data_IF_972263344115
#
_entry.id   IF_972263344115
#
_cell.length_a   1.000
_cell.length_b   1.000
_cell.length_c   1.000
_cell.angle_alpha   90.00
_cell.angle_beta   90.00
_cell.angle_gamma   90.00
#
_symmetry.space_group_name_H-M   'P 1'
#
loop_
_entity.id
_entity.type
_entity.pdbx_description
1 polymer ?
#
# COMPACT_ATOMS: atom_id res chain seq x y z
N UNK A 1 8.21 -1.34 31.11
CA UNK A 1 8.93 -1.59 32.44
C UNK A 1 8.32 -2.19 33.74
N UNK A 2 7.11 -3.13 33.16
CA UNK A 2 6.18 -3.70 33.89
C UNK A 2 6.16 -4.83 34.60
N UNK A 3 7.72 -4.79 34.21
CA UNK A 3 8.15 -6.17 35.08
C UNK A 3 8.51 -5.89 36.68
N UNK A 4 8.38 -4.49 37.40
CA UNK A 4 8.77 -3.74 38.10
C UNK A 4 7.48 -4.00 39.41
N UNK A 5 6.25 -4.37 38.77
CA UNK A 5 5.35 -4.38 39.69
C UNK A 5 4.86 -5.73 40.06
N UNK A 6 4.35 -5.45 41.58
CA UNK A 6 4.71 -6.84 42.40
C UNK A 6 3.09 -7.62 42.20
N UNK A 7 3.23 -8.05 41.42
CA UNK A 7 1.84 -8.87 40.90
C UNK A 7 1.62 -10.47 41.83
N UNK A 8 0.59 -10.43 42.71
CA UNK A 8 0.21 -11.71 43.41
C UNK A 8 0.49 -12.78 42.79
N UNK A 9 -0.16 -12.80 41.61
CA UNK A 9 -0.74 -13.67 40.72
C UNK A 9 0.25 -13.69 38.92
N UNK A 10 0.43 -14.64 38.37
CA UNK A 10 0.44 -14.78 36.70
C UNK A 10 -0.62 -14.15 36.81
N UNK A 11 -2.21 -14.78 36.57
CA UNK A 11 -3.40 -14.03 36.08
C UNK A 11 -3.20 -12.55 36.17
N UNK A 12 -2.94 -11.88 37.04
CA UNK A 12 -2.83 -10.43 37.41
C UNK A 12 -2.39 -9.84 36.75
N UNK A 13 -0.85 -10.07 36.88
CA UNK A 13 0.40 -9.88 35.92
C UNK A 13 -0.42 -9.56 34.24
N UNK A 14 -0.68 -11.22 33.84
CA UNK A 14 -1.24 -11.13 32.13
C UNK A 14 -2.53 -10.13 32.42
N UNK A 15 -3.91 -9.43 33.12
CA UNK A 15 -4.89 -9.07 32.84
C UNK A 15 -4.06 -7.06 32.90
N UNK A 16 -3.15 -7.18 33.86
CA UNK A 16 -2.48 -5.95 33.23
C UNK A 16 -1.58 -5.47 32.37
N UNK A 17 -1.67 -6.62 32.01
CA UNK A 17 -0.64 -6.57 30.39
C UNK A 17 -1.47 -5.75 28.92
N UNK A 18 -1.40 -4.41 28.46
CA UNK A 18 -2.09 -3.98 27.89
C UNK A 18 -2.00 -4.31 26.25
N UNK A 19 -0.80 -4.61 26.09
CA UNK A 19 -0.42 -4.79 24.97
C UNK A 19 0.31 -6.57 24.48
N UNK A 20 -0.58 -7.41 25.48
CA UNK A 20 -0.95 -8.75 25.22
C UNK A 20 -0.93 -9.17 24.27
N UNK A 21 -2.00 -8.50 23.23
CA UNK A 21 -1.92 -8.75 21.73
C UNK A 21 -1.64 -7.54 20.94
N UNK A 22 -0.94 -7.66 20.13
CA UNK A 22 -0.23 -6.23 19.30
C UNK A 22 -1.21 -6.70 18.21
N UNK A 23 -2.11 -5.35 17.33
CA UNK A 23 -2.60 -5.47 16.03
C UNK A 23 -2.20 -4.29 15.74
N UNK A 24 -1.64 -4.37 14.68
CA UNK A 24 -0.82 -3.29 13.52
C UNK A 24 -2.10 -3.05 12.12
N UNK A 25 -2.59 -1.99 12.02
CA UNK A 25 -3.55 -1.67 10.97
C UNK A 25 -2.02 -0.94 9.92
N UNK A 26 -2.29 -1.38 9.03
CA UNK A 26 -1.35 -0.53 8.34
C UNK A 26 -2.04 0.09 7.16
N UNK A 27 -1.72 1.61 6.55
CA UNK A 27 -2.19 2.16 5.68
C UNK A 27 -0.96 3.04 5.08
N UNK A 28 -1.62 3.26 3.47
CA UNK A 28 -0.98 3.62 2.62
C UNK A 28 0.47 5.25 2.83
N UNK A 29 -0.68 6.04 3.09
CA UNK A 29 0.04 7.18 3.66
C UNK A 29 -0.41 7.40 4.74
N UNK A 30 0.34 8.65 5.64
CA UNK A 30 0.65 9.15 6.58
C UNK A 30 -0.80 9.81 6.45
N UNK A 31 -1.35 10.58 5.92
CA UNK A 31 -2.92 10.88 6.01
C UNK A 31 -3.64 10.03 6.35
N UNK A 32 -3.77 8.88 5.94
CA UNK A 32 -4.66 7.73 5.46
C UNK A 32 -4.75 7.36 7.31
N UNK A 33 -4.16 7.53 8.27
CA UNK A 33 -3.51 7.41 9.53
C UNK A 33 -4.77 7.28 10.21
N UNK A 34 -4.82 9.53 9.96
CA UNK A 34 -5.93 10.75 10.70
C UNK A 34 -7.54 9.76 10.25
N UNK A 35 -7.43 9.51 8.72
CA UNK A 35 -8.81 9.00 8.18
C UNK A 35 -9.18 7.69 8.82
N UNK A 36 -8.75 6.54 8.99
CA UNK A 36 -8.66 5.71 9.53
C UNK A 36 -8.96 5.70 10.74
N UNK A 37 -8.34 6.51 11.92
CA UNK A 37 -8.60 6.91 13.13
C UNK A 37 -9.85 7.08 13.10
N UNK A 38 -10.33 8.14 12.19
CA UNK A 38 -11.90 8.82 12.51
C UNK A 38 -12.68 8.21 11.64
N UNK A 39 -12.83 6.81 11.14
CA UNK A 39 -13.60 5.87 10.91
C UNK A 39 -13.76 4.76 11.94
N UNK A 40 -12.98 5.02 12.85
CA UNK A 40 -13.24 4.31 13.77
C UNK A 40 -14.83 4.46 14.96
N UNK A 41 -15.24 5.74 14.72
CA UNK A 41 -16.15 7.03 15.59
C UNK A 41 -17.12 6.03 14.64
N UNK A 42 -17.36 5.82 13.42
CA UNK A 42 -18.53 5.10 13.09
C UNK A 42 -18.99 4.48 13.36
N UNK A 43 -17.94 3.20 13.37
CA UNK A 43 -17.92 1.60 14.07
C UNK A 43 -18.08 1.18 15.03
N UNK A 44 -17.71 2.25 16.15
CA UNK A 44 -17.68 2.10 17.74
C UNK A 44 -18.64 2.94 18.23
N UNK A 45 -19.30 2.29 19.42
CA UNK A 45 -20.17 3.31 20.16
C UNK A 45 -19.71 3.47 21.58
N UNK A 46 -19.64 4.85 21.79
CA UNK A 46 -19.26 4.66 23.69
C UNK A 46 -19.85 4.34 24.55
N UNK A 47 -19.66 3.60 25.58
CA UNK A 47 -20.21 3.48 26.41
C UNK A 47 -20.34 3.61 27.41
N UNK A 48 -21.06 3.93 29.20
CA UNK A 48 -20.79 4.35 30.40
C UNK A 48 -19.46 4.16 30.72
N UNK A 49 -19.33 2.51 30.57
CA UNK A 49 -17.97 2.20 31.15
C UNK A 49 -16.26 3.04 30.84
N UNK A 50 -16.75 3.96 29.69
CA UNK A 50 -15.41 4.61 29.22
C UNK A 50 -14.32 4.11 28.14
N UNK A 51 -14.88 3.06 27.55
CA UNK A 51 -14.56 1.66 26.31
C UNK A 51 -16.09 2.40 25.34
N UNK A 52 -15.55 2.15 24.02
CA UNK A 52 -16.25 2.01 23.20
C UNK A 52 -16.77 0.53 22.30
N UNK A 53 -17.77 0.52 22.69
CA UNK A 53 -18.10 -1.00 21.90
C UNK A 53 -18.68 -0.71 20.17
N UNK A 54 -17.90 -1.95 20.06
CA UNK A 54 -18.13 -2.45 18.27
C UNK A 54 -19.48 -2.45 17.65
N UNK A 55 -20.12 -1.98 17.37
CA UNK A 55 -21.46 -2.46 16.39
C UNK A 55 -21.31 -3.38 16.03
N UNK A 56 -20.34 -3.85 15.71
CA UNK A 56 -20.74 -5.02 14.47
C UNK A 56 -20.05 -6.11 15.20
N UNK A 57 -19.75 -6.52 16.43
CA UNK A 57 -19.29 -7.39 17.49
C UNK A 57 -19.58 -6.74 18.63
N UNK A 58 -20.10 -7.02 19.90
CA UNK A 58 -20.73 -7.34 21.14
C UNK A 58 -19.36 -7.46 21.50
N UNK A 59 -18.26 -8.08 21.42
CA UNK A 59 -17.40 -8.62 22.32
C UNK A 59 -16.34 -7.97 22.05
N UNK A 60 -16.12 -6.95 21.27
CA UNK A 60 -14.83 -5.82 20.94
C UNK A 60 -15.02 -4.51 21.46
N UNK A 61 -14.21 -4.07 22.30
CA UNK A 61 -13.84 -2.88 23.09
C UNK A 61 -12.68 -2.06 22.72
N UNK A 62 -12.66 -0.65 22.41
CA UNK A 62 -11.75 0.03 22.00
C UNK A 62 -11.96 1.44 22.89
N UNK A 63 -10.69 1.91 23.47
CA UNK A 63 -10.80 3.19 24.18
C UNK A 63 -9.95 4.28 23.33
N UNK A 64 -11.55 4.93 23.30
CA UNK A 64 -11.81 6.17 22.14
C UNK A 64 -11.25 7.40 22.86
N UNK A 65 -11.24 7.14 23.98
CA UNK A 65 -11.03 8.49 24.96
C UNK A 65 -9.96 9.30 25.51
N UNK A 66 -8.46 8.88 24.69
CA UNK A 66 -7.02 8.94 24.70
C UNK A 66 -6.84 10.27 23.89
N UNK A 67 -6.38 11.26 23.91
CA UNK A 67 -5.81 12.18 22.79
C UNK A 67 -5.15 11.36 22.04
N UNK A 68 -5.24 11.17 20.91
CA UNK A 68 -5.00 10.96 19.77
C UNK A 68 -4.19 11.63 18.27
N UNK A 69 -2.98 12.09 17.78
CA UNK A 69 -2.24 10.74 17.89
C UNK A 69 -1.20 10.97 19.13
N UNK A 70 -0.80 9.85 19.66
CA UNK A 70 0.42 10.41 20.69
C UNK A 70 1.60 10.44 20.44
N UNK A 71 2.47 11.60 20.89
CA UNK A 71 4.04 11.96 20.60
C UNK A 71 4.90 10.62 21.08
N UNK A 72 5.56 9.87 20.46
CA UNK A 72 6.62 9.16 20.78
C UNK A 72 8.14 9.84 21.19
N UNK A 73 9.24 9.23 21.96
CA UNK A 73 10.07 9.82 21.98
C UNK A 73 10.91 9.89 20.83
N UNK A 74 11.03 9.31 19.85
CA UNK A 74 11.31 9.66 18.53
C UNK A 74 10.97 10.96 17.72
N UNK A 75 9.72 11.74 18.42
CA UNK A 75 9.26 12.58 17.35
C UNK A 75 8.35 12.21 16.90
N UNK A 76 8.04 11.21 16.77
CA UNK A 76 6.88 10.94 15.30
C UNK A 76 5.36 10.68 16.54
N UNK A 77 4.00 10.99 15.60
CA UNK A 77 3.24 10.70 16.17
C UNK A 77 2.62 9.24 15.86
N UNK A 78 1.88 8.32 16.63
CA UNK A 78 1.46 7.29 16.67
C UNK A 78 0.07 7.17 17.18
N UNK A 79 -1.03 6.53 16.18
CA UNK A 79 -2.13 6.14 16.34
C UNK A 79 -2.41 4.73 17.20
N UNK A 80 -2.42 4.98 18.75
CA UNK A 80 -2.42 3.69 19.41
C UNK A 80 -3.16 4.04 20.63
N UNK A 81 -3.98 2.99 20.58
CA UNK A 81 -5.39 2.74 21.36
C UNK A 81 -5.50 1.09 22.35
N UNK A 82 -5.70 1.61 22.97
CA UNK A 82 -6.27 0.19 23.73
C UNK A 82 -7.07 -0.30 23.63
N UNK A 83 -7.32 -1.15 23.81
CA UNK A 83 -8.17 -2.33 23.60
C UNK A 83 -8.75 -3.90 24.39
N UNK A 84 -9.98 -4.32 24.52
CA UNK A 84 -10.26 -5.81 24.89
C UNK A 84 -10.97 -6.29 24.38
N UNK A 85 -10.85 -8.09 24.47
CA UNK A 85 -11.99 -8.68 23.77
C UNK A 85 -12.31 -9.51 24.59
N UNK A 86 -13.97 -10.32 24.47
CA UNK A 86 -14.23 -10.86 25.45
C UNK A 86 -14.25 -12.72 24.51
N UNK A 87 -13.56 -12.92 24.87
CA UNK A 87 -13.28 -14.44 24.85
C UNK A 87 -13.79 -15.27 25.78
N UNK A 88 -14.85 -16.13 25.74
CA UNK A 88 -15.58 -17.01 26.88
C UNK A 88 -15.97 -16.49 28.08
N UNK A 89 -16.42 -14.82 28.28
CA UNK A 89 -15.81 -14.41 29.57
C UNK A 89 -14.91 -13.71 30.13
N UNK A 90 -13.66 -14.48 29.06
CA UNK A 90 -12.30 -13.53 29.65
C UNK A 90 -12.49 -12.46 28.85
N UNK A 91 -11.52 -11.41 29.58
CA UNK A 91 -10.71 -10.22 28.87
C UNK A 91 -9.34 -10.48 28.72
N UNK A 92 -9.22 -10.21 26.82
CA UNK A 92 -8.31 -10.42 26.71
C UNK A 92 -7.68 -8.76 25.90
N UNK A 93 -6.80 -8.32 26.79
CA UNK A 93 -6.27 -6.44 26.52
C UNK A 93 -5.56 -6.93 25.20
N UNK A 94 -5.85 -5.82 23.84
CA UNK A 94 -5.15 -5.27 23.19
C UNK A 94 -4.50 -3.94 22.66
N UNK A 95 -3.47 -4.10 21.70
CA UNK A 95 -3.03 -2.91 21.08
C UNK A 95 -3.12 -2.62 20.05
N UNK A 96 -3.82 -1.60 19.90
CA UNK A 96 -4.30 -1.51 18.18
C UNK A 96 -3.70 0.00 17.81
N UNK A 97 -2.68 -0.20 16.68
CA UNK A 97 -1.54 0.75 16.00
C UNK A 97 -2.04 1.10 14.95
N UNK A 98 -2.03 2.31 14.50
CA UNK A 98 -2.59 2.59 12.99
C UNK A 98 -1.56 2.80 12.54
N UNK A 99 -0.61 2.90 11.41
CA UNK A 99 0.43 3.06 11.10
C UNK A 99 0.81 3.23 9.55
N UNK A 100 1.44 4.33 8.66
CA UNK A 100 1.46 4.01 7.16
C UNK A 100 2.65 3.04 7.38
N UNK A 101 2.88 3.13 5.86
CA UNK A 101 3.96 2.29 5.54
C UNK A 101 5.17 2.96 5.71
N UNK A 102 5.13 4.81 5.50
CA UNK A 102 6.59 5.00 5.96
C UNK A 102 6.88 4.71 7.45
N UNK A 103 5.51 5.02 8.17
CA UNK A 103 6.19 5.19 10.27
C UNK A 103 5.94 3.37 10.16
N UNK A 104 5.66 2.49 9.73
CA UNK A 104 6.16 1.37 9.91
C UNK A 104 7.48 1.12 9.75
N UNK A 105 7.83 1.20 8.36
CA UNK A 105 9.35 1.19 8.02
C UNK A 105 10.44 1.90 8.52
N UNK A 106 10.10 2.85 9.35
CA UNK A 106 10.65 3.57 10.56
C UNK A 106 11.05 2.89 11.77
N UNK A 107 9.52 2.62 12.38
CA UNK A 107 9.98 1.89 13.33
C UNK A 107 11.08 0.40 13.10
N UNK A 108 10.83 -0.01 12.05
CA UNK A 108 11.32 -1.06 12.17
C UNK A 108 13.08 -1.16 11.94
N UNK A 109 13.20 0.19 11.37
CA UNK A 109 14.84 0.88 11.08
C UNK A 109 15.69 0.96 12.75
N UNK A 110 14.68 1.59 12.95
CA UNK A 110 14.45 2.63 14.81
C UNK A 110 14.89 1.19 15.52
N UNK A 111 14.35 0.28 15.68
CA UNK A 111 14.13 -1.01 16.76
C UNK A 111 15.48 -1.62 16.27
N UNK A 112 15.95 -2.01 14.95
CA UNK A 112 17.30 -2.64 14.79
C UNK A 112 18.68 -1.26 15.32
N UNK A 113 18.45 -0.64 14.66
CA UNK A 113 19.72 0.63 14.78
C UNK A 113 19.78 1.17 16.20
N UNK A 114 18.82 1.40 16.71
CA UNK A 114 18.47 2.24 18.07
C UNK A 114 18.53 1.42 19.38
N UNK A 115 17.47 0.32 19.32
CA UNK A 115 17.35 -0.71 20.22
C UNK A 115 18.19 -1.76 20.56
N UNK A 116 18.74 -2.06 19.57
CA UNK A 116 19.66 -3.32 19.78
C UNK A 116 20.93 -3.12 19.58
N UNK A 117 21.29 -1.25 19.35
CA UNK A 117 22.44 -1.21 20.09
C UNK A 117 22.61 0.13 20.81
N UNK A 118 22.21 0.29 21.65
CA UNK A 118 22.05 1.25 22.61
C UNK A 118 23.66 2.29 22.82
N UNK A 119 24.75 1.56 22.81
CA UNK A 119 25.83 2.27 22.81
C UNK A 119 26.36 3.20 21.85
N UNK A 120 25.59 2.93 20.34
CA UNK A 120 26.12 3.64 19.05
C UNK A 120 25.01 4.86 19.00
N UNK A 121 23.63 4.69 19.63
CA UNK A 121 22.62 5.77 19.22
C UNK A 121 22.69 7.40 20.64
N UNK A 122 22.90 6.93 21.73
CA UNK A 122 22.59 7.20 23.05
C UNK A 122 23.69 8.77 23.38
N UNK A 123 25.38 8.24 23.12
CA UNK A 123 26.09 9.05 23.00
C UNK A 123 26.79 10.07 21.98
N UNK A 124 26.18 9.62 20.32
CA UNK A 124 26.22 10.15 18.99
C UNK A 124 25.10 11.13 18.93
N UNK A 125 25.43 12.91 19.32
CA UNK A 125 24.67 13.51 18.70
C UNK A 125 24.67 13.89 17.23
N UNK A 126 25.13 13.60 15.91
CA UNK A 126 25.02 12.91 14.98
C UNK A 126 24.21 12.08 14.97
N UNK A 127 24.51 11.11 15.18
CA UNK A 127 23.42 9.61 14.46
C UNK A 127 22.21 10.09 15.12
N UNK A 128 21.89 11.30 16.30
CA UNK A 128 20.48 11.24 16.53
C UNK A 128 20.01 12.73 15.45
N UNK A 129 20.98 13.45 15.13
CA UNK A 129 20.65 14.67 14.21
C UNK A 129 20.33 14.15 12.51
N UNK A 130 20.79 13.17 12.27
CA UNK A 130 21.26 12.28 10.81
C UNK A 130 19.52 11.24 10.88
N UNK A 131 19.36 10.83 12.03
CA UNK A 131 18.06 9.85 12.24
C UNK A 131 17.19 10.67 12.25
N UNK A 132 17.19 12.33 12.79
CA UNK A 132 16.18 12.94 12.39
C UNK A 132 15.73 13.20 11.09
N UNK A 133 17.33 13.97 10.53
CA UNK A 133 17.13 14.17 8.81
C UNK A 133 16.37 13.62 7.91
N UNK A 134 16.49 12.00 8.60
CA UNK A 134 16.10 10.93 7.21
C UNK A 134 15.07 11.16 7.44
N UNK A 135 14.34 10.88 8.61
CA UNK A 135 12.85 11.10 9.27
C UNK A 135 12.08 12.19 8.61
N UNK A 136 12.40 13.29 8.16
CA UNK A 136 11.89 14.41 8.30
C UNK A 136 12.00 14.12 6.09
N UNK A 137 13.04 13.72 5.85
CA UNK A 137 13.09 13.26 4.28
C UNK A 137 12.27 12.48 4.33
N UNK A 138 11.70 11.60 4.87
CA UNK A 138 10.53 10.33 5.01
C UNK A 138 9.19 11.06 4.66
N UNK A 139 8.58 11.95 5.45
CA UNK A 139 7.55 12.59 5.42
C UNK A 139 7.45 13.47 4.26
N UNK A 140 8.28 14.12 3.42
CA UNK A 140 8.50 14.88 2.71
C UNK A 140 8.34 13.95 1.32
N UNK A 141 9.24 12.63 1.36
CA UNK A 141 8.68 11.43 0.27
C UNK A 141 7.59 11.40 0.71
N UNK A 142 6.64 10.43 1.74
CA UNK A 142 5.39 10.25 1.73
C UNK A 142 4.21 11.40 1.15
N UNK A 143 4.63 12.61 1.23
CA UNK A 143 3.65 13.34 0.38
C UNK A 143 3.91 13.70 -1.20
N UNK A 144 5.08 13.70 -1.52
CA UNK A 144 5.07 13.24 -2.78
C UNK A 144 4.69 11.96 -3.42
N UNK A 145 4.75 11.01 -2.75
CA UNK A 145 3.93 9.61 -3.52
C UNK A 145 2.39 9.39 -3.13
N UNK A 146 1.95 10.35 -2.28
CA UNK A 146 0.15 10.74 -1.75
C UNK A 146 0.19 11.49 -3.40
N UNK A 147 0.56 12.70 -3.31
CA UNK A 147 0.15 13.66 -4.50
C UNK A 147 0.44 12.88 -6.20
N UNK A 148 1.61 11.77 -6.10
CA UNK A 148 1.50 10.95 -7.63
C UNK A 148 0.37 10.54 -7.70
N UNK A 149 -0.06 9.53 -6.46
CA UNK A 149 -0.99 8.78 -6.27
C UNK A 149 -2.26 9.58 -6.82
N UNK A 150 -2.47 10.29 -6.21
CA UNK A 150 -3.86 11.21 -6.41
C UNK A 150 -4.26 11.59 -7.52
N UNK A 151 -2.92 12.19 -8.37
CA UNK A 151 -3.02 12.27 -10.08
C UNK A 151 -3.32 11.38 -10.54
N UNK A 152 -2.63 9.93 -10.50
CA UNK A 152 -2.83 8.72 -10.87
C UNK A 152 -4.45 8.37 -11.05
N UNK A 153 -4.70 8.53 -9.51
CA UNK A 153 -6.07 7.70 -9.27
C UNK A 153 -7.40 8.65 -9.83
N UNK A 154 -6.75 10.16 -9.82
CA UNK A 154 -8.07 11.51 -10.55
C UNK A 154 -8.07 10.84 -12.24
N UNK A 155 -6.86 10.51 -12.45
CA UNK A 155 -6.64 9.93 -14.01
C UNK A 155 -7.37 8.93 -14.34
N UNK A 156 -7.56 8.20 -13.20
CA UNK A 156 -7.87 6.66 -13.41
C UNK A 156 -9.35 6.41 -13.29
N UNK A 157 -9.76 7.58 -12.29
CA UNK A 157 -11.51 8.30 -12.11
C UNK A 157 -12.20 9.42 -13.58
N UNK A 158 -11.04 9.83 -13.67
CA UNK A 158 -11.44 10.35 -15.33
C UNK A 158 -11.33 9.78 -16.56
N UNK A 159 -10.51 8.73 -16.68
CA UNK A 159 -10.47 7.35 -17.26
C UNK A 159 -11.89 6.54 -17.10
N UNK A 160 -12.79 6.33 -15.56
CA UNK A 160 -13.77 5.62 -15.71
C UNK A 160 -14.89 6.75 -16.53
N UNK A 161 -14.69 7.87 -16.37
CA UNK A 161 -15.90 9.19 -17.49
C UNK A 161 -15.73 8.99 -18.59
N UNK A 162 -14.49 7.76 -19.38
CA UNK A 162 -14.39 7.66 -20.53
C UNK A 162 -12.94 8.70 -21.30
N UNK A 163 -12.03 7.83 -20.97
CA UNK A 163 -10.90 7.78 -21.63
C UNK A 163 -11.26 7.95 -23.05
N UNK A 164 -11.00 9.04 -23.61
CA UNK A 164 -11.45 9.16 -25.11
C UNK A 164 -10.74 8.23 -25.96
N UNK A 165 -10.73 7.39 -27.04
CA UNK A 165 -10.46 6.88 -28.01
C UNK A 165 -8.78 7.11 -28.02
N UNK A 166 -8.19 8.09 -28.22
CA UNK A 166 -7.01 8.77 -28.51
C UNK A 166 -6.25 8.22 -27.44
N UNK A 167 -6.22 8.89 -26.09
CA UNK A 167 -6.16 8.69 -24.62
C UNK A 167 -5.78 7.20 -24.49
N UNK A 168 -6.67 5.97 -24.99
CA UNK A 168 -6.61 4.83 -24.80
C UNK A 168 -5.52 4.37 -25.37
N UNK A 169 -5.29 4.42 -26.73
CA UNK A 169 -5.06 4.17 -27.75
C UNK A 169 -3.67 4.17 -27.55
N UNK A 170 -3.22 5.91 -27.06
CA UNK A 170 -1.68 6.38 -26.83
C UNK A 170 -1.32 5.80 -25.58
N UNK A 171 -1.87 4.86 -24.63
CA UNK A 171 -1.39 4.83 -23.40
C UNK A 171 -1.70 3.16 -23.50
N UNK A 172 -1.92 2.80 -24.52
CA UNK A 172 -2.06 0.50 -24.82
C UNK A 172 -0.63 0.98 -25.19
N UNK A 173 -0.40 1.80 -26.66
CA UNK A 173 0.37 1.70 -27.17
C UNK A 173 2.07 1.79 -26.96
N UNK A 174 1.72 3.09 -25.62
CA UNK A 174 3.65 3.35 -25.21
C UNK A 174 3.88 1.95 -24.11
N UNK A 175 2.54 1.12 -23.15
CA UNK A 175 2.87 0.25 -21.88
C UNK A 175 2.91 -1.02 -23.21
N UNK A 176 2.57 -1.11 -24.05
CA UNK A 176 2.97 -2.50 -24.41
C UNK A 176 4.40 -2.37 -25.68
N UNK A 177 4.94 -0.93 -25.90
CA UNK A 177 6.08 -0.24 -26.65
C UNK A 177 7.10 -0.80 -25.36
N UNK A 178 7.08 -0.47 -23.90
CA UNK A 178 7.77 -0.38 -22.91
C UNK A 178 8.26 -1.62 -22.71
N UNK A 179 6.74 -2.50 -22.11
CA UNK A 179 7.22 -4.18 -22.28
C UNK A 179 8.38 -4.48 -23.15
N UNK A 180 7.87 -4.63 -24.04
CA UNK A 180 8.61 -5.05 -25.80
C UNK A 180 10.11 -5.02 -25.57
N UNK A 181 10.37 -3.69 -25.48
CA UNK A 181 11.31 -3.13 -25.14
C UNK A 181 12.49 -3.72 -23.99
N UNK A 182 11.70 -3.12 -22.72
CA UNK A 182 12.19 -4.07 -21.81
C UNK A 182 12.63 -5.91 -22.39
N UNK A 183 11.71 -6.54 -22.30
CA UNK A 183 11.71 -8.08 -22.31
C UNK A 183 12.92 -8.03 -23.77
N UNK A 184 13.00 -7.36 -25.06
CA UNK A 184 13.88 -7.65 -25.54
C UNK A 184 15.52 -7.34 -25.23
N UNK A 185 15.63 -6.23 -24.79
CA UNK A 185 16.28 -5.64 -23.62
C UNK A 185 17.18 -6.44 -22.92
N UNK A 186 16.27 -7.57 -22.03
CA UNK A 186 16.88 -8.57 -20.94
C UNK A 186 16.99 -9.84 -21.60
N UNK A 187 16.67 -10.18 -22.95
CA UNK A 187 16.72 -11.54 -23.70
C UNK A 187 17.90 -11.37 -24.99
N UNK A 188 17.46 -10.69 -25.47
CA UNK A 188 18.71 -10.00 -26.33
C UNK A 188 19.60 -9.35 -26.45
N UNK A 189 19.58 -8.51 -25.68
CA UNK A 189 20.71 -7.24 -25.15
C UNK A 189 20.46 -5.77 -25.95
N UNK A 190 19.44 -5.51 -26.97
CA UNK A 190 19.13 -4.44 -27.45
C UNK A 190 17.53 -4.37 -27.70
N UNK A 191 17.38 -3.26 -27.45
CA UNK A 191 16.09 -2.20 -27.89
C UNK A 191 16.00 -2.33 -29.35
N UNK A 192 14.66 -2.23 -29.93
CA UNK A 192 14.53 -2.03 -31.64
C UNK A 192 13.12 -1.00 -30.91
N UNK A 193 12.77 -0.08 -32.25
CA UNK A 193 12.09 1.15 -31.90
C UNK A 193 10.34 0.07 -32.40
N UNK A 194 9.55 -0.66 -31.32
CA UNK A 194 8.12 -0.65 -31.47
C UNK A 194 6.80 0.20 -31.87
N UNK A 195 7.16 1.60 -31.83
CA UNK A 195 6.62 2.58 -31.54
C UNK A 195 5.15 2.27 -33.02
N UNK A 196 5.89 2.07 -33.69
CA UNK A 196 4.34 1.90 -34.82
C UNK A 196 3.59 0.55 -34.63
N UNK A 197 4.29 -0.65 -34.56
CA UNK A 197 3.64 -2.04 -34.11
C UNK A 197 2.67 -1.66 -33.16
N UNK A 198 3.15 -1.44 -31.93
CA UNK A 198 2.40 -1.19 -30.77
C UNK A 198 1.49 -0.40 -31.29
N UNK A 199 1.49 0.84 -31.58
CA UNK A 199 0.38 1.87 -32.04
C UNK A 199 -1.06 0.88 -32.69
N UNK A 200 -0.55 -0.13 -33.47
CA UNK A 200 -1.43 -1.17 -34.65
C UNK A 200 -1.91 -1.73 -33.93
N UNK A 201 -1.22 -2.39 -32.61
CA UNK A 201 -1.65 -3.25 -31.77
C UNK A 201 -3.34 -2.73 -31.02
N UNK A 202 -2.23 -1.86 -30.22
CA UNK A 202 -3.56 -0.90 -29.53
C UNK A 202 -4.43 -0.49 -30.46
N UNK A 203 -4.62 -0.05 -31.78
CA UNK A 203 -5.71 -0.23 -32.61
C UNK A 203 -6.52 -1.43 -32.37
N UNK A 204 -6.04 -2.12 -32.82
CA UNK A 204 -6.96 -3.81 -32.93
C UNK A 204 -7.19 -3.69 -31.46
N UNK A 205 -6.60 -3.57 -30.14
CA UNK A 205 -7.03 -4.33 -29.17
C UNK A 205 -8.64 -3.23 -29.02
N UNK A 206 -8.62 -2.22 -29.28
CA UNK A 206 -9.50 -0.92 -28.98
C UNK A 206 -11.05 -1.38 -29.85
N UNK A 207 -10.51 -1.85 -31.25
CA UNK A 207 -11.63 -1.95 -32.32
C UNK A 207 -12.48 -3.62 -31.67
N UNK A 208 -11.15 -4.49 -31.27
CA UNK A 208 -12.08 -5.27 -30.94
C UNK A 208 -12.74 -5.74 -29.28
N UNK A 209 -12.38 -4.51 -28.66
CA UNK A 209 -12.90 -5.03 -27.41
C UNK A 209 -14.25 -4.13 -27.18
N UNK A 210 -14.24 -2.52 -27.55
CA UNK A 210 -14.69 -1.56 -27.73
C UNK A 210 -15.63 -1.20 -28.41
N UNK A 211 -15.25 -1.76 -29.75
CA UNK A 211 -16.40 -1.65 -31.06
C UNK A 211 -16.94 -2.81 -31.50
N UNK A 212 -16.78 -3.85 -31.73
CA UNK A 212 -16.99 -5.06 -32.04
C UNK A 212 -17.39 -5.99 -30.70
N UNK A 213 -17.07 -5.65 -29.30
CA UNK A 213 -17.39 -6.21 -28.13
C UNK A 213 -18.38 -6.07 -27.98
N UNK A 214 -18.96 -7.35 -26.92
CA UNK A 214 -20.72 -7.32 -26.24
C UNK A 214 -20.28 -6.50 -25.26
N UNK A 215 -18.96 -6.14 -24.48
CA UNK A 215 -18.68 -5.62 -23.51
C UNK A 215 -18.70 -3.76 -23.67
N UNK A 216 -19.75 -3.64 -23.30
CA UNK A 216 -20.01 -1.27 -23.40
C UNK A 216 -18.37 -0.63 -22.32
N UNK A 217 -17.87 -1.43 -21.78
CA UNK A 217 -16.79 -0.64 -20.85
C UNK A 217 -15.73 -2.11 -20.43
N UNK A 218 -14.65 -2.30 -21.39
CA UNK A 218 -13.05 -2.67 -20.69
C UNK A 218 -12.86 -1.85 -19.45
N UNK A 219 -12.92 -1.91 -18.30
CA UNK A 219 -12.68 -1.02 -17.48
C UNK A 219 -10.71 -0.67 -17.48
N UNK A 220 -10.25 -0.04 -17.14
CA UNK A 220 -9.00 0.06 -17.02
C UNK A 220 -8.20 -1.09 -16.26
N UNK A 221 -8.63 -1.98 -15.22
CA UNK A 221 -8.49 -2.88 -14.77
C UNK A 221 -8.58 -3.98 -15.71
N UNK A 222 -9.54 -4.49 -15.98
CA UNK A 222 -9.10 -5.74 -17.14
C UNK A 222 -8.02 -5.26 -17.55
N UNK A 223 -7.48 -4.17 -17.98
CA UNK A 223 -6.48 -4.15 -19.21
C UNK A 223 -4.86 -3.87 -18.33
N UNK A 224 -5.04 -3.49 -17.21
CA UNK A 224 -4.14 -3.49 -16.36
C UNK A 224 -3.84 -5.23 -15.99
N UNK A 225 -4.58 -5.70 -15.53
CA UNK A 225 -4.38 -7.38 -15.37
C UNK A 225 -4.08 -8.06 -16.79
N UNK A 226 -4.28 -7.61 -18.08
CA UNK A 226 -3.36 -7.99 -19.13
C UNK A 226 -2.15 -7.81 -19.04
N UNK A 227 -2.18 -6.31 -18.65
CA UNK A 227 -0.61 -5.81 -19.14
C UNK A 227 0.73 -6.48 -17.83
N UNK A 228 -0.25 -7.01 -16.48
CA UNK A 228 0.44 -7.86 -15.54
C UNK A 228 1.24 -8.93 -16.17
N UNK A 229 -0.01 -10.24 -16.77
CA UNK A 229 0.09 -11.05 -17.13
C UNK A 229 0.83 -11.33 -18.19
N UNK A 230 0.74 -10.75 -19.11
CA UNK A 230 1.99 -9.88 -20.56
C UNK A 230 3.27 -9.80 -19.85
N UNK A 231 3.37 -9.02 -18.59
CA UNK A 231 4.48 -8.75 -17.93
C UNK A 231 5.30 -9.85 -17.43
N UNK A 232 4.59 -10.74 -16.53
CA UNK A 232 4.91 -12.07 -16.03
C UNK A 232 5.18 -13.26 -16.94
N UNK A 233 4.34 -13.01 -18.31
CA UNK A 233 4.95 -14.45 -19.37
C UNK A 233 6.23 -14.34 -19.72
N UNK A 234 6.92 -15.41 -19.52
CA UNK A 234 8.03 -15.58 -20.48
C UNK A 234 7.59 -15.51 -22.00
N UNK A 235 8.89 -14.75 -22.46
CA UNK A 235 8.45 -14.08 -24.30
C UNK A 235 9.92 -14.61 -24.35
N UNK A 236 9.82 -15.74 -25.51
CA UNK A 236 10.86 -16.25 -26.07
C UNK A 236 11.41 -15.66 -27.12
N UNK A 237 11.70 -14.67 -27.60
CA UNK A 237 12.13 -14.09 -28.68
C UNK A 237 13.18 -15.06 -29.46
N UNK A 238 13.74 -15.72 -29.74
CA UNK A 238 14.06 -16.77 -30.19
C UNK A 238 13.52 -18.30 -30.98
N UNK A 239 12.22 -18.03 -30.57
CA UNK A 239 11.35 -19.29 -31.04
C UNK A 239 10.76 -19.02 -32.08
N UNK A 240 11.14 -20.11 -33.30
CA UNK A 240 10.68 -19.91 -34.57
C UNK A 240 9.03 -19.75 -34.94
N UNK A 241 8.77 -19.17 -35.20
CA UNK A 241 7.23 -18.70 -35.71
C UNK A 241 6.96 -19.06 -36.98
N UNK A 242 5.88 -20.42 -37.06
CA UNK A 242 5.49 -20.64 -38.32
C UNK A 242 4.28 -19.75 -38.56
N UNK A 243 4.26 -18.77 -39.58
CA UNK A 243 3.24 -17.97 -40.17
C UNK A 243 2.61 -18.84 -40.75
N UNK A 244 1.41 -19.37 -40.74
CA UNK A 244 0.79 -20.22 -41.52
C UNK A 244 -0.15 -19.61 -42.66
N UNK A 245 0.41 -18.35 -43.33
CA UNK A 245 -0.43 -17.43 -43.94
C UNK A 245 0.74 -16.69 -44.81
N UNK A 246 0.50 -16.83 -46.37
CA UNK A 246 1.06 -16.02 -47.38
C UNK A 246 0.91 -14.43 -47.40
N UNK A 247 1.73 -13.92 -46.42
CA UNK A 247 1.35 -12.63 -46.75
C UNK A 247 1.97 -11.82 -48.40
N UNK A 248 1.40 -11.29 -49.02
CA UNK A 248 2.12 -10.72 -49.87
C UNK A 248 2.33 -8.97 -50.13
N UNK A 249 3.50 -8.56 -49.72
CA UNK A 249 3.63 -6.93 -49.48
C UNK A 249 2.65 -6.31 -50.68
N UNK A 250 2.18 -5.51 -50.14
CA UNK A 250 1.65 -4.74 -51.58
C UNK A 250 2.41 -3.91 -51.53
N UNK A 251 3.06 -3.59 -52.96
CA UNK A 251 3.47 -2.20 -52.95
C UNK A 251 2.94 -0.72 -52.28
N UNK A 252 4.23 0.31 -51.96
CA UNK A 252 3.66 1.07 -51.38
C UNK A 252 2.74 2.07 -52.49
#
# INVERSE_FOLDING_TARGET
NHFYLDYKTPQEAIDNLHDLVGITVECRFIRNEHELYRSLFSHFERQKSGYALCKENENLFLDLSQPQPQLQRNGFTIYRLDGYYLFNEEKINYELQIKSLVHNFWSNIEQEVVYKNPDFVMYDQFNKEMLGAIRDNLDVVDRQLEIMYKEISNQSHQAQIGMDEKGFKTFVARSINELVNRKMKDSLGFATDFKKCSAILAQYIYVRDFVNGEHNQVTMIDYMELLNYLNDSEIDFKQKIEIKCTFTPQDP
#
